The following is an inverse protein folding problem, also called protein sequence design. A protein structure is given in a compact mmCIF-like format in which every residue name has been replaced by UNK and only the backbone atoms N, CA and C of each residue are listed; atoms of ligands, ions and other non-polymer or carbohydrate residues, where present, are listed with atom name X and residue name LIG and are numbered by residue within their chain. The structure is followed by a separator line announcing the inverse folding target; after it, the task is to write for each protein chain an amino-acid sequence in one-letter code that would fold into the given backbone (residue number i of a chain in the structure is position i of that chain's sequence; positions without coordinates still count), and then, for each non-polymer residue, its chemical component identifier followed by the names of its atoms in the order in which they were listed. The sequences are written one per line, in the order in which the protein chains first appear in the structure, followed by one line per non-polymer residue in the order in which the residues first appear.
data_IF_419806923005
#
_entry.id   IF_419806923005
#
_cell.length_a   1.000
_cell.length_b   1.000
_cell.length_c   1.000
_cell.angle_alpha   90.00
_cell.angle_beta   90.00
_cell.angle_gamma   90.00
#
_symmetry.space_group_name_H-M   'P 1'
#
loop_
_entity.id
_entity.type
_entity.pdbx_description
1 polymer ?
#
# COMPACT_ATOMS: atom_id res chain seq x y z
N UNK A 1 -20.30 24.28 3.41
CA UNK A 1 -19.74 24.16 2.10
C UNK A 1 -20.47 23.34 1.41
N UNK A 2 -20.74 23.30 -0.04
CA UNK A 2 -21.58 22.63 -0.83
C UNK A 2 -21.61 21.21 -1.03
N UNK A 3 -22.01 20.26 -0.46
CA UNK A 3 -21.42 18.64 -0.75
C UNK A 3 -21.76 18.62 -2.25
N UNK A 4 -20.96 18.33 -2.80
CA UNK A 4 -21.27 17.97 -4.58
C UNK A 4 -20.28 17.56 -4.87
N UNK A 5 -20.61 16.02 -5.90
CA UNK A 5 -19.91 14.94 -6.49
C UNK A 5 -18.45 14.80 -6.71
N UNK A 6 -18.05 15.99 -7.12
CA UNK A 6 -16.55 16.62 -7.16
C UNK A 6 -15.72 16.53 -5.99
N UNK A 7 -16.64 16.80 -4.53
CA UNK A 7 -16.08 16.88 -3.49
C UNK A 7 -15.77 15.39 -2.90
N UNK A 8 -17.12 14.90 -3.04
CA UNK A 8 -16.93 13.16 -2.78
C UNK A 8 -15.52 12.69 -3.01
N UNK A 9 -15.33 13.17 -4.54
CA UNK A 9 -13.85 12.43 -5.32
C UNK A 9 -13.15 13.07 -4.79
N UNK A 10 -12.85 13.90 -4.61
CA UNK A 10 -11.59 15.03 -3.75
C UNK A 10 -11.21 14.45 -2.31
N UNK A 11 -12.27 13.97 -1.97
CA UNK A 11 -12.24 13.52 -0.35
C UNK A 11 -11.71 12.19 -0.55
N UNK A 12 -11.83 11.26 -1.40
CA UNK A 12 -11.28 9.66 -1.85
C UNK A 12 -9.83 9.69 -2.09
N UNK A 13 -9.33 10.34 -3.31
CA UNK A 13 -8.33 10.93 -3.70
C UNK A 13 -7.09 11.75 -2.48
N UNK A 14 -7.51 12.14 -1.69
CA UNK A 14 -6.87 12.67 -0.59
C UNK A 14 -6.76 12.19 0.94
N UNK A 15 -8.06 10.95 0.62
CA UNK A 15 -7.83 9.77 1.81
C UNK A 15 -6.42 8.54 1.92
N UNK A 16 -5.56 9.53 2.05
CA UNK A 16 -4.77 8.60 2.45
C UNK A 16 -3.80 8.43 3.73
N UNK A 17 -3.30 6.50 4.12
CA UNK A 17 -3.04 6.32 4.90
C UNK A 17 -4.12 5.20 5.98
N UNK A 18 -5.31 5.66 6.31
CA UNK A 18 -6.03 4.48 7.10
C UNK A 18 -7.47 4.32 6.25
N UNK A 19 -7.37 3.05 6.74
CA UNK A 19 -8.89 2.61 6.39
C UNK A 19 -10.31 3.11 6.96
N UNK A 20 -10.07 3.96 8.14
CA UNK A 20 -10.92 4.53 8.35
C UNK A 20 -11.28 5.95 7.88
N UNK A 21 -10.18 6.47 7.06
CA UNK A 21 -10.18 8.18 6.21
C UNK A 21 -10.89 7.49 4.78
N UNK A 22 -10.51 6.23 4.38
CA UNK A 22 -11.44 5.98 3.01
C UNK A 22 -12.56 5.67 3.40
N UNK A 23 -12.89 4.97 4.17
CA UNK A 23 -14.13 4.65 4.33
C UNK A 23 -15.47 5.76 4.87
N UNK A 24 -14.87 6.95 5.16
CA UNK A 24 -15.16 8.05 5.62
C UNK A 24 -15.30 8.77 4.64
N UNK A 25 -14.99 8.71 3.59
CA UNK A 25 -14.84 8.80 2.03
C UNK A 25 -15.58 8.75 1.02
N UNK A 26 -15.71 6.99 1.33
CA UNK A 26 -16.81 6.50 0.36
C UNK A 26 -18.12 6.66 1.13
N UNK A 27 -18.14 6.80 2.28
CA UNK A 27 -19.68 7.32 2.82
C UNK A 27 -20.20 9.11 2.80
N UNK A 28 -19.30 9.77 2.32
CA UNK A 28 -19.73 10.98 2.20
C UNK A 28 -19.87 10.76 0.76
N UNK A 29 -19.57 10.26 -0.35
CA UNK A 29 -19.72 10.15 -1.77
C UNK A 29 -21.22 9.22 -1.38
N UNK A 30 -21.35 8.36 -0.90
CA UNK A 30 -22.58 7.45 -0.90
C UNK A 30 -24.15 8.93 -0.44
N UNK A 31 -23.80 9.53 0.51
CA UNK A 31 -24.59 10.72 0.90
C UNK A 31 -24.60 11.80 0.14
N UNK A 32 -24.08 11.98 -0.77
CA UNK A 32 -23.88 12.95 -1.80
C UNK A 32 -24.51 12.41 -2.47
N UNK A 33 -24.55 11.19 -3.25
CA UNK A 33 -25.39 10.36 -4.64
C UNK A 33 -26.80 10.46 -3.59
N UNK A 34 -26.85 10.33 -2.51
CA UNK A 34 -28.67 9.91 -1.67
C UNK A 34 -29.26 11.18 -1.77
N UNK A 35 -28.26 12.32 -2.07
CA UNK A 35 -29.25 13.53 -2.23
C UNK A 35 -29.23 14.00 -3.35
N UNK A 36 -28.82 13.64 -4.40
CA UNK A 36 -28.71 14.00 -5.76
C UNK A 36 -30.08 14.16 -6.13
N UNK A 37 -30.71 14.57 -6.71
CA UNK A 37 -31.90 14.83 -7.52
C UNK A 37 -31.98 13.95 -8.95
N UNK A 38 -30.62 13.48 -9.27
CA UNK A 38 -30.18 11.92 -10.65
C UNK A 38 -29.66 11.33 -9.78
N UNK A 39 -29.63 11.14 -8.57
CA UNK A 39 -29.35 9.53 -7.90
C UNK A 39 -28.81 8.60 -9.26
N UNK A 40 -29.47 8.17 -9.43
CA UNK A 40 -29.32 6.94 -10.26
C UNK A 40 -28.23 7.32 -11.45
N UNK A 41 -28.22 8.23 -11.96
CA UNK A 41 -27.52 8.48 -13.21
C UNK A 41 -25.54 8.80 -12.13
N UNK A 42 -25.75 9.89 -11.09
CA UNK A 42 -24.69 10.39 -10.19
C UNK A 42 -23.89 8.85 -9.79
N UNK A 43 -24.61 8.07 -9.20
CA UNK A 43 -24.09 6.60 -9.00
C UNK A 43 -23.68 5.72 -9.67
N UNK A 44 -24.17 5.83 -11.08
CA UNK A 44 -23.19 4.93 -12.19
C UNK A 44 -22.21 5.88 -12.60
N UNK A 45 -22.38 7.06 -12.66
CA UNK A 45 -20.62 7.63 -12.73
C UNK A 45 -19.85 7.64 -11.91
N UNK A 46 -20.18 7.62 -10.16
CA UNK A 46 -19.20 7.86 -9.30
C UNK A 46 -18.54 6.48 -9.04
N UNK A 47 -19.53 5.34 -8.98
CA UNK A 47 -19.12 3.71 -9.00
C UNK A 47 -18.11 3.29 -10.17
N UNK A 48 -18.34 3.89 -11.27
CA UNK A 48 -17.33 3.45 -12.62
C UNK A 48 -15.64 4.23 -12.19
N UNK A 49 -16.35 5.38 -11.72
CA UNK A 49 -14.57 6.23 -11.33
C UNK A 49 -14.04 5.32 -10.35
N UNK A 50 -14.90 5.52 -9.25
CA UNK A 50 -13.79 4.51 -7.55
C UNK A 50 -13.39 3.18 -8.18
N UNK A 51 -14.52 2.12 -8.74
CA UNK A 51 -13.79 1.15 -9.71
C UNK A 51 -12.05 1.35 -10.28
N UNK A 52 -12.29 2.16 -11.44
CA UNK A 52 -11.02 2.20 -11.78
C UNK A 52 -10.40 2.81 -10.78
N UNK A 53 -10.25 3.96 -9.68
CA UNK A 53 -9.26 4.33 -8.95
C UNK A 53 -8.98 3.30 -8.67
N UNK A 54 -9.98 2.51 -7.52
CA UNK A 54 -9.44 0.78 -7.10
C UNK A 54 -8.61 -0.11 -7.62
N UNK A 55 -8.92 -0.29 -9.29
CA UNK A 55 -8.09 -1.35 -9.86
C UNK A 55 -6.79 -0.36 -9.82
N UNK A 56 -6.18 0.59 -10.27
CA UNK A 56 -5.38 1.13 -10.14
C UNK A 56 -4.50 1.14 -9.56
N UNK A 57 -4.82 0.78 -7.66
CA UNK A 57 -4.58 0.61 -6.41
C UNK A 57 -4.07 -0.89 -6.08
N UNK A 58 -4.63 -1.25 -7.29
CA UNK A 58 -4.51 -3.05 -7.04
C UNK A 58 -5.32 -3.68 -6.22
N UNK A 59 -6.59 -3.40 -5.84
CA UNK A 59 -7.86 -3.88 -4.79
C UNK A 59 -8.06 -4.93 -6.72
N UNK A 60 -8.47 -6.14 -6.10
CA UNK A 60 -8.65 -7.29 -7.03
C UNK A 60 -9.98 -7.81 -6.64
N UNK A 61 -10.35 -7.54 -5.41
CA UNK A 61 -11.65 -8.29 -5.10
C UNK A 61 -13.02 -7.87 -5.51
N UNK A 62 -13.48 -8.59 -6.62
CA UNK A 62 -14.84 -8.43 -7.30
C UNK A 62 -15.33 -7.30 -7.19
N UNK A 63 -14.48 -6.43 -7.49
CA UNK A 63 -14.81 -5.05 -8.06
C UNK A 63 -15.80 -4.91 -9.36
N UNK A 64 -15.57 -5.94 -10.37
CA UNK A 64 -16.57 -6.31 -11.21
C UNK A 64 -17.91 -6.49 -10.99
N UNK A 65 -17.97 -6.98 -9.64
CA UNK A 65 -19.88 -7.16 -9.24
C UNK A 65 -20.15 -5.60 -8.05
N UNK A 66 -19.14 -4.51 -8.18
CA UNK A 66 -19.73 -3.44 -7.77
C UNK A 66 -20.30 -2.94 -8.57
N UNK A 67 -21.93 -2.68 -8.57
CA UNK A 67 -22.54 -2.19 -9.60
C UNK A 67 -23.41 -1.26 -9.21
N UNK A 68 -23.50 -0.56 -7.82
CA UNK A 68 -23.87 0.69 -7.18
C UNK A 68 -22.87 0.88 -5.83
N UNK A 69 -22.35 1.84 -6.04
CA UNK A 69 -22.09 2.58 -4.57
C UNK A 69 -22.88 2.55 -3.04
N UNK A 70 -24.29 2.88 -3.43
CA UNK A 70 -24.99 2.88 -2.83
C UNK A 70 -25.66 1.40 -2.44
N UNK A 71 -25.61 0.61 -3.05
CA UNK A 71 -25.97 -0.90 -2.50
C UNK A 71 -24.88 -1.97 -2.09
N UNK A 72 -23.86 -1.66 -2.55
CA UNK A 72 -22.81 -2.59 -2.92
C UNK A 72 -21.75 -1.97 -1.44
N UNK A 73 -22.29 -1.24 -0.73
CA UNK A 73 -21.60 -1.03 0.07
C UNK A 73 -20.36 -1.73 1.25
N UNK A 74 -20.83 -2.62 1.51
CA UNK A 74 -20.06 -3.58 2.06
C UNK A 74 -19.23 -3.94 1.70
N UNK A 75 -19.05 -4.77 -0.02
CA UNK A 75 -18.20 -5.17 -0.79
C UNK A 75 -16.85 -4.71 -0.71
N UNK A 76 -17.80 -3.31 -1.06
CA UNK A 76 -16.91 -2.01 -0.82
C UNK A 76 -15.76 -1.72 0.41
N UNK A 77 -16.48 -1.72 1.60
CA UNK A 77 -15.77 -1.70 2.19
C UNK A 77 -14.60 -3.31 3.07
N UNK A 78 -14.85 -3.93 2.54
CA UNK A 78 -14.25 -5.36 2.50
C UNK A 78 -12.94 -5.31 1.46
N UNK A 79 -12.91 -4.61 0.12
CA UNK A 79 -12.27 -4.17 -0.72
C UNK A 79 -11.03 -2.98 0.09
N UNK A 80 -11.81 -2.10 0.26
CA UNK A 80 -10.64 -0.97 1.31
C UNK A 80 -10.10 -1.80 2.34
N UNK A 81 -10.31 -3.03 3.05
CA UNK A 81 -9.40 -3.52 4.44
C UNK A 81 -8.13 -4.37 3.63
N UNK A 82 -8.63 -5.08 2.24
CA UNK A 82 -7.68 -5.68 1.94
C UNK A 82 -6.50 -4.33 1.26
N UNK A 83 -6.82 -3.25 0.58
CA UNK A 83 -5.72 -2.59 -0.09
C UNK A 83 -4.88 -1.86 0.96
N UNK A 84 -5.73 -1.76 2.40
CA UNK A 84 -5.09 -1.36 3.23
C UNK A 84 -3.57 -2.61 3.79
N UNK A 85 -4.21 -3.70 3.95
CA UNK A 85 -3.51 -4.62 4.76
C UNK A 85 -2.40 -5.03 3.65
N UNK A 86 -2.88 -4.92 2.56
CA UNK A 86 -1.62 -5.01 1.36
C UNK A 86 -0.18 -4.26 1.22
N UNK A 87 -0.80 -2.78 1.40
CA UNK A 87 0.50 -1.81 1.23
C UNK A 87 1.09 -2.01 3.12
N UNK A 88 -0.15 -1.95 3.76
CA UNK A 88 1.33 -2.03 5.05
C UNK A 88 2.38 -3.49 5.15
N UNK A 89 1.63 -4.63 4.12
CA UNK A 89 2.56 -5.48 4.06
C UNK A 89 3.83 -5.31 3.16
N UNK A 90 3.16 -4.61 2.09
CA UNK A 90 4.36 -4.22 1.06
C UNK A 90 5.00 -2.90 1.56
N UNK A 91 4.87 -2.31 2.61
CA UNK A 91 5.66 -1.86 2.96
C UNK A 91 6.55 -1.99 3.85
N UNK A 92 6.57 -2.98 4.83
CA UNK A 92 6.99 -3.97 6.10
C UNK A 92 8.24 -4.49 5.34
N UNK A 93 7.83 -5.22 4.17
CA UNK A 93 8.65 -5.88 3.67
C UNK A 93 10.09 -4.74 2.70
N UNK A 94 9.34 -3.80 2.40
CA UNK A 94 10.24 -3.25 1.98
C UNK A 94 10.97 -2.26 2.80
N UNK A 95 11.00 -2.10 3.57
CA UNK A 95 11.22 -2.07 4.78
C UNK A 95 12.36 -2.47 5.49
N UNK A 96 12.27 -3.76 5.28
CA UNK A 96 13.23 -5.22 6.27
C UNK A 96 14.55 -4.90 4.49
N UNK A 97 13.66 -5.27 3.41
CA UNK A 97 14.60 -5.57 2.44
C UNK A 97 15.71 -4.15 2.07
N UNK A 98 15.43 -2.90 3.00
CA UNK A 98 16.21 -1.62 2.83
C UNK A 98 17.44 -2.03 3.69
N UNK A 99 16.88 -2.44 5.09
CA UNK A 99 17.41 -2.85 6.07
C UNK A 99 18.60 -3.74 6.15
N UNK A 100 18.24 -5.01 5.31
CA UNK A 100 18.97 -5.99 4.81
C UNK A 100 20.25 -5.61 3.92
N UNK A 101 19.81 -5.03 2.85
CA UNK A 101 20.86 -4.41 1.79
C UNK A 101 21.68 -3.19 2.57
N UNK A 102 21.35 -2.21 3.50
CA UNK A 102 21.94 -1.34 4.18
C UNK A 102 22.80 -2.53 4.88
N UNK A 103 22.76 -3.11 5.59
CA UNK A 103 23.52 -3.94 6.68
C UNK A 103 24.31 -5.36 5.62
N UNK A 104 24.63 -5.48 4.08
CA UNK A 104 24.92 -5.68 3.13
C UNK A 104 26.04 -5.13 3.08
N UNK A 105 25.27 -3.68 2.20
CA UNK A 105 26.09 -2.93 2.09
C UNK A 105 27.74 -2.36 2.89
N UNK A 106 27.24 -2.24 4.59
CA UNK A 106 27.97 -2.29 5.56
C UNK A 106 29.04 -3.47 5.63
N UNK A 107 28.50 -4.89 5.51
CA UNK A 107 29.56 -5.86 5.30
C UNK A 107 30.54 -5.52 4.28
N UNK A 108 30.17 -5.04 2.94
CA UNK A 108 31.10 -5.08 2.03
C UNK A 108 32.37 -3.73 2.01
N UNK A 109 31.57 -3.16 3.11
CA UNK A 109 32.78 -2.10 3.25
C UNK A 109 33.74 -2.37 4.22
N UNK A 110 33.32 -3.31 5.57
CA UNK A 110 34.14 -3.83 6.17
C UNK A 110 35.13 -5.06 5.71
N UNK A 111 34.71 -5.73 4.59
CA UNK A 111 35.20 -6.97 3.91
C UNK A 111 36.55 -6.22 3.17
N UNK A 112 36.23 -5.26 2.88
CA UNK A 112 37.02 -4.13 1.98
C UNK A 112 37.89 -3.78 2.85
N UNK A 113 37.77 -3.53 4.16
CA UNK A 113 39.20 -3.10 4.92
C UNK A 113 39.97 -4.34 4.71
N UNK A 114 39.81 -5.09 4.94
CA UNK A 114 40.78 -6.79 5.02
C UNK A 114 40.98 -7.11 6.64
N UNK A 115 40.76 -5.94 7.93
CA UNK A 115 41.41 -6.29 9.01
C UNK A 115 40.61 -6.80 9.54
N UNK A 116 39.17 -7.38 9.57
CA UNK A 116 38.29 -7.91 10.18
C UNK A 116 37.61 -9.06 10.22
N UNK A 117 37.60 -10.16 10.89
CA UNK A 117 37.15 -11.73 10.55
C UNK A 117 35.86 -11.80 10.40
N UNK A 118 35.63 -13.20 9.91
CA UNK A 118 34.04 -12.84 9.38
C UNK A 118 32.92 -13.08 10.48
N UNK A 119 33.29 -13.47 11.73
CA UNK A 119 32.87 -14.21 12.93
C UNK A 119 32.86 -12.30 13.59
N UNK A 120 33.77 -11.39 13.54
CA UNK A 120 33.92 -10.23 14.40
C UNK A 120 32.56 -9.28 13.57
N UNK A 121 32.66 -9.59 11.52
CA UNK A 121 31.87 -8.77 10.95
C UNK A 121 30.32 -9.01 10.80
N UNK A 122 30.24 -10.40 11.00
CA UNK A 122 28.26 -10.78 11.58
C UNK A 122 28.07 -10.55 13.34
N UNK A 123 28.85 -10.44 14.05
CA UNK A 123 28.62 -9.88 15.55
C UNK A 123 28.32 -8.22 15.36
N UNK A 124 29.12 -7.78 14.78
CA UNK A 124 29.04 -6.25 14.36
C UNK A 124 27.95 -5.77 13.72
N UNK A 125 27.17 -6.27 12.41
CA UNK A 125 26.05 -6.28 11.52
C UNK A 125 24.75 -6.89 11.99
N UNK A 126 24.74 -8.07 13.22
CA UNK A 126 24.07 -8.93 13.27
C UNK A 126 23.81 -10.33 12.45
N UNK A 127 24.37 -9.98 10.92
CA UNK A 127 24.29 -10.94 10.42
C UNK A 127 24.95 -12.63 10.63
N UNK A 128 24.41 -13.62 9.87
CA UNK A 128 25.14 -14.77 10.28
C UNK A 128 26.66 -15.37 9.21
N UNK A 129 27.40 -15.83 9.83
CA UNK A 129 28.69 -15.84 9.51
C UNK A 129 28.35 -16.84 8.02
N UNK A 130 27.83 -17.27 7.29
CA UNK A 130 27.49 -18.07 6.36
C UNK A 130 26.58 -16.96 5.51
N UNK A 131 26.11 -15.82 5.66
CA UNK A 131 25.82 -14.62 4.88
C UNK A 131 27.13 -13.72 4.16
N UNK A 132 28.10 -13.76 5.57
CA UNK A 132 29.36 -12.98 5.44
C UNK A 132 30.60 -13.81 4.34
N UNK A 133 30.39 -15.14 4.50
CA UNK A 133 31.32 -15.92 3.76
C UNK A 133 30.37 -15.75 1.73
N UNK A 134 29.19 -15.54 1.72
CA UNK A 134 28.86 -15.64 0.90
C UNK A 134 28.67 -14.10 0.26
N UNK A 135 28.95 -13.10 0.74
CA UNK A 135 29.13 -11.71 0.70
C UNK A 135 30.49 -11.58 0.09
N UNK A 136 31.15 -12.17 0.48
CA UNK A 136 32.68 -12.41 0.18
C UNK A 136 32.90 -13.06 -1.00
N UNK A 137 32.51 -13.65 -1.20
CA UNK A 137 32.37 -14.65 -2.79
C UNK A 137 32.28 -14.14 -3.32
N UNK A 138 31.21 -13.51 -3.68
CA UNK A 138 30.24 -12.18 -4.69
C UNK A 138 31.41 -10.82 -4.33
N UNK A 139 31.75 -10.49 -3.66
CA UNK A 139 32.61 -8.72 -3.90
C UNK A 139 34.52 -9.58 -4.76
N UNK A 140 33.96 -10.93 -4.42
CA UNK A 140 36.02 -11.33 -5.09
C UNK A 140 35.51 -11.40 -7.01
N UNK A 141 34.42 -11.28 -7.59
CA UNK A 141 34.40 -11.56 -9.00
C UNK A 141 33.52 -10.11 -9.86
#
# INVERSE_FOLDING_TARGET
MRQTPLSGVFGVENAGHSWEGLQQAVDRAVGIIQSDPNKDRTDRIITRWLKRHLQRLGAEVHLDQLNSLVEDRDMLAENLENLVKKERLEGRQESDWRALEEKRKTVRHLLSFGVLSNDQIAVATGLSVDEIVKLRIEDKH
#
